data_IF_586754541407
#
_entry.id   IF_586754541407
#
_cell.length_a   1.000
_cell.length_b   1.000
_cell.length_c   1.000
_cell.angle_alpha   90.00
_cell.angle_beta   90.00
_cell.angle_gamma   90.00
#
_symmetry.space_group_name_H-M   'P 1'
#
loop_
_entity.id
_entity.type
_entity.pdbx_description
1 polymer ?
#
# COMPACT_ATOMS: atom_id res chain seq x y z
N UNK A 1 -16.37 -12.19 58.74
CA UNK A 1 -14.95 -11.40 58.03
C UNK A 1 -14.41 -12.22 57.10
N UNK A 2 -14.86 -11.73 55.64
CA UNK A 2 -14.44 -12.65 54.02
C UNK A 2 -12.97 -11.85 53.77
N UNK A 3 -12.05 -12.36 53.79
CA UNK A 3 -11.15 -12.47 53.28
C UNK A 3 -11.23 -12.14 51.86
N UNK A 4 -10.72 -11.38 51.23
CA UNK A 4 -10.81 -10.84 49.66
C UNK A 4 -9.24 -11.24 49.12
N UNK A 5 -10.13 -11.75 47.81
CA UNK A 5 -9.47 -12.70 46.79
C UNK A 5 -7.80 -11.74 46.78
N UNK A 6 -6.90 -13.27 46.50
CA UNK A 6 -5.80 -12.91 45.78
C UNK A 6 -5.85 -12.06 44.41
N UNK A 7 -5.20 -10.86 44.31
CA UNK A 7 -4.64 -10.21 43.40
C UNK A 7 -3.95 -11.22 42.19
N UNK A 8 -4.69 -11.41 41.44
CA UNK A 8 -3.74 -12.01 40.15
C UNK A 8 -2.87 -10.65 39.61
N UNK A 9 -1.60 -11.51 40.12
CA UNK A 9 -0.17 -10.88 39.58
C UNK A 9 -0.34 -11.52 37.79
N UNK A 10 -0.74 -10.26 36.99
CA UNK A 10 -0.50 -10.28 35.74
C UNK A 10 0.71 -9.80 35.48
N UNK A 11 1.77 -10.94 35.56
CA UNK A 11 3.12 -10.68 35.33
C UNK A 11 3.00 -10.49 33.94
N UNK A 12 2.88 -9.11 33.16
CA UNK A 12 2.92 -8.96 32.00
C UNK A 12 4.66 -9.20 31.24
N UNK A 13 4.72 -9.99 30.60
CA UNK A 13 6.00 -10.24 29.85
C UNK A 13 6.65 -9.34 29.60
N UNK A 14 8.05 -8.75 29.68
CA UNK A 14 8.39 -7.75 29.17
C UNK A 14 8.20 -7.29 27.61
N UNK A 15 8.31 -7.03 27.32
CA UNK A 15 7.56 -6.33 25.80
C UNK A 15 10.12 -6.92 25.03
N UNK A 16 9.49 -7.57 24.07
CA UNK A 16 10.74 -8.26 23.66
C UNK A 16 10.96 -7.69 22.04
N UNK A 17 11.83 -6.81 21.98
CA UNK A 17 11.81 -6.31 20.63
C UNK A 17 11.93 -7.13 19.61
N UNK A 18 12.90 -8.40 19.34
CA UNK A 18 13.41 -9.33 18.58
C UNK A 18 11.61 -10.36 17.90
N UNK A 19 11.27 -10.78 19.37
CA UNK A 19 10.13 -11.67 19.16
C UNK A 19 8.96 -10.30 18.28
N UNK A 20 8.65 -8.99 18.66
CA UNK A 20 7.79 -8.75 17.72
C UNK A 20 8.43 -8.69 16.41
N UNK A 21 9.44 -7.95 16.22
CA UNK A 21 10.14 -7.75 14.87
C UNK A 21 9.86 -9.16 13.90
N UNK A 22 9.96 -10.68 14.80
CA UNK A 22 10.43 -11.93 14.01
C UNK A 22 8.84 -12.01 13.49
N UNK A 23 7.47 -11.24 15.12
CA UNK A 23 6.09 -11.35 14.53
C UNK A 23 5.56 -10.92 13.37
N UNK A 24 5.77 -9.56 13.39
CA UNK A 24 5.60 -8.97 11.93
C UNK A 24 6.58 -9.22 10.46
N UNK A 25 7.39 -9.62 10.43
CA UNK A 25 8.03 -10.70 9.17
C UNK A 25 7.19 -11.58 8.76
N UNK A 26 6.62 -13.09 9.96
CA UNK A 26 5.80 -13.73 10.06
C UNK A 26 4.75 -13.58 9.56
N UNK A 27 4.04 -12.54 10.25
CA UNK A 27 2.44 -11.98 9.26
C UNK A 27 2.82 -11.72 8.20
N UNK A 28 3.57 -10.37 7.80
CA UNK A 28 3.95 -10.13 5.92
C UNK A 28 3.64 -11.44 5.03
N UNK A 29 5.01 -12.52 5.38
CA UNK A 29 5.01 -13.33 4.80
C UNK A 29 4.20 -14.74 4.74
N UNK A 30 2.84 -14.41 5.98
CA UNK A 30 1.82 -15.33 5.58
C UNK A 30 1.04 -14.42 5.00
N UNK A 31 0.71 -13.41 5.15
CA UNK A 31 -0.38 -12.32 4.25
C UNK A 31 -0.03 -12.46 2.46
N UNK A 32 1.45 -12.09 2.59
CA UNK A 32 1.89 -12.61 1.17
C UNK A 32 1.77 -14.20 0.94
N UNK A 33 1.83 -14.78 1.06
CA UNK A 33 1.39 -16.47 1.02
C UNK A 33 -0.09 -16.65 0.75
N UNK A 34 -0.76 -15.82 1.46
CA UNK A 34 -2.40 -15.96 1.48
C UNK A 34 -3.06 -14.98 -0.36
N UNK A 35 -2.25 -14.49 -0.64
CA UNK A 35 -2.58 -13.39 -1.83
C UNK A 35 -2.38 -14.18 -3.28
N UNK A 36 -3.96 -14.33 -3.95
CA UNK A 36 -3.62 -14.94 -4.77
C UNK A 36 -3.89 -13.90 -6.58
N UNK A 37 -2.89 -13.48 -7.15
CA UNK A 37 -2.73 -12.65 -8.17
C UNK A 37 -2.99 -13.39 -10.03
N UNK A 38 -3.71 -12.69 -10.40
CA UNK A 38 -3.83 -13.14 -11.74
C UNK A 38 -2.46 -13.18 -12.39
N UNK A 39 -1.79 -13.84 -13.75
CA UNK A 39 -1.04 -13.22 -14.22
C UNK A 39 -0.70 -11.87 -14.60
N UNK A 40 0.63 -11.16 -14.81
CA UNK A 40 0.83 -9.82 -14.92
C UNK A 40 -0.10 -9.10 -15.85
N UNK A 41 -0.32 -9.57 -16.98
CA UNK A 41 -1.36 -8.96 -17.86
C UNK A 41 -2.88 -8.74 -17.58
N UNK A 42 -2.97 -9.91 -16.79
CA UNK A 42 -4.40 -9.79 -16.21
C UNK A 42 -4.54 -8.81 -15.00
N UNK A 43 -3.72 -8.75 -14.30
CA UNK A 43 -3.52 -7.89 -13.02
C UNK A 43 -3.88 -6.23 -13.81
N UNK A 44 -2.65 -6.48 -14.76
CA UNK A 44 -3.05 -4.84 -15.09
C UNK A 44 -3.92 -4.58 -16.21
N UNK A 45 -4.62 -5.56 -16.57
CA UNK A 45 -6.26 -5.39 -17.44
C UNK A 45 -7.36 -5.05 -15.60
N UNK A 46 -6.78 -5.45 -14.73
CA UNK A 46 -7.96 -5.93 -13.67
C UNK A 46 -7.91 -4.19 -13.20
N UNK A 47 -6.41 -3.62 -13.22
CA UNK A 47 -6.25 -2.16 -12.38
C UNK A 47 -6.91 -1.24 -13.54
N UNK A 48 -6.59 -1.46 -14.72
CA UNK A 48 -7.10 -0.70 -15.95
C UNK A 48 -8.67 -0.43 -15.80
N UNK A 49 -9.40 -1.43 -15.76
CA UNK A 49 -10.77 -1.92 -15.54
C UNK A 49 -11.36 -0.81 -14.69
N UNK A 50 -10.47 -1.19 -13.30
CA UNK A 50 -11.16 -0.11 -12.42
C UNK A 50 -11.17 1.05 -12.62
N UNK A 51 -10.01 1.51 -13.30
CA UNK A 51 -9.54 3.49 -13.06
C UNK A 51 -10.55 3.65 -13.89
N UNK A 52 -10.52 2.73 -15.16
CA UNK A 52 -11.53 3.60 -16.07
C UNK A 52 -13.26 3.56 -15.66
N UNK A 53 -13.57 2.37 -14.51
CA UNK A 53 -15.51 2.68 -13.89
C UNK A 53 -15.34 3.69 -13.16
N UNK A 54 -13.84 4.51 -12.50
CA UNK A 54 -13.71 5.48 -11.64
C UNK A 54 -13.60 6.78 -12.25
N UNK A 55 -12.93 6.69 -13.51
CA UNK A 55 -13.08 7.69 -14.51
C UNK A 55 -14.71 8.20 -14.87
N UNK A 56 -15.03 6.60 -15.64
CA UNK A 56 -16.72 7.23 -16.06
C UNK A 56 -17.46 7.18 -14.77
N UNK A 57 -17.51 7.46 -13.80
CA UNK A 57 -17.81 8.33 -12.72
C UNK A 57 -18.07 9.29 -12.35
N UNK A 58 -16.92 9.99 -13.00
CA UNK A 58 -16.34 11.42 -13.01
C UNK A 58 -15.37 11.75 -11.74
N UNK A 59 -15.13 10.38 -11.13
CA UNK A 59 -14.28 10.81 -9.96
C UNK A 59 -13.01 10.82 -10.00
N UNK A 60 -12.09 10.66 -10.96
CA UNK A 60 -11.03 11.12 -11.86
C UNK A 60 -11.07 11.87 -13.32
N UNK A 61 -9.90 12.39 -13.63
CA UNK A 61 -9.87 13.48 -14.55
C UNK A 61 -8.98 12.40 -16.05
N UNK A 62 -8.07 11.52 -15.82
CA UNK A 62 -7.55 10.95 -16.53
C UNK A 62 -7.45 9.41 -16.49
N UNK A 63 -7.50 8.85 -15.39
CA UNK A 63 -7.35 8.00 -14.72
C UNK A 63 -6.64 6.55 -15.61
N UNK A 64 -7.01 6.29 -16.41
CA UNK A 64 -6.67 5.00 -18.05
C UNK A 64 -5.58 5.47 -18.63
N UNK A 65 -5.15 6.65 -18.79
CA UNK A 65 -4.15 6.93 -19.82
C UNK A 65 -2.72 7.08 -19.23
N UNK A 66 -2.52 7.52 -18.09
CA UNK A 66 -0.88 7.46 -17.15
C UNK A 66 -0.87 6.41 -16.74
N UNK A 67 -1.87 4.90 -16.65
CA UNK A 67 -1.00 3.76 -16.39
C UNK A 67 -0.15 3.11 -17.63
N UNK A 68 0.89 2.47 -17.49
CA UNK A 68 1.79 2.07 -17.97
C UNK A 68 2.29 0.12 -17.55
N UNK A 69 2.95 -0.62 -18.30
CA UNK A 69 2.94 -1.82 -17.72
C UNK A 69 4.54 -2.17 -18.63
N UNK A 70 5.31 -2.34 -17.82
CA UNK A 70 6.89 -2.96 -18.60
C UNK A 70 7.30 -3.97 -17.53
N UNK A 71 8.16 -4.97 -18.48
CA UNK A 71 8.63 -6.14 -18.78
C UNK A 71 10.26 -4.95 -17.99
N UNK A 72 10.66 -5.66 -17.07
CA UNK A 72 12.13 -5.46 -16.55
C UNK A 72 13.19 -6.11 -17.07
N UNK A 73 14.55 -5.51 -16.78
CA UNK A 73 15.12 -6.49 -17.46
C UNK A 73 15.60 -7.78 -16.44
N UNK A 74 15.42 -7.74 -15.68
CA UNK A 74 15.51 -9.24 -14.71
C UNK A 74 14.05 -9.99 -14.67
N UNK A 75 13.18 -10.50 -15.69
CA UNK A 75 12.16 -10.69 -15.88
C UNK A 75 10.62 -10.00 -15.31
N UNK A 76 10.74 -9.41 -14.17
CA UNK A 76 9.91 -9.35 -13.20
C UNK A 76 8.90 -7.99 -14.55
N UNK A 77 7.79 -8.05 -13.68
CA UNK A 77 6.26 -6.89 -14.33
C UNK A 77 6.49 -6.14 -13.68
N UNK A 78 6.31 -4.34 -13.72
CA UNK A 78 5.83 -3.36 -13.15
C UNK A 78 4.81 -2.73 -13.90
N UNK A 79 3.83 -2.27 -13.24
CA UNK A 79 2.72 -1.53 -13.55
C UNK A 79 2.70 -0.11 -12.63
N UNK A 80 2.85 1.06 -13.35
CA UNK A 80 2.90 2.21 -12.66
C UNK A 80 1.77 3.15 -12.91
N UNK A 81 1.62 4.20 -12.17
CA UNK A 81 0.84 5.17 -12.68
C UNK A 81 1.15 6.49 -11.91
N UNK A 82 2.19 7.44 -12.95
CA UNK A 82 3.19 8.37 -12.57
C UNK A 82 3.98 7.93 -11.58
N UNK A 83 5.20 8.99 -11.33
CA UNK A 83 6.34 8.76 -10.50
C UNK A 83 6.12 7.87 -8.81
N UNK A 84 6.59 7.06 -8.72
CA UNK A 84 6.81 6.54 -7.02
C UNK A 84 6.85 7.35 -5.85
N UNK A 85 7.75 8.69 -6.23
CA UNK A 85 7.52 10.07 -5.40
C UNK A 85 7.78 11.13 -5.88
N UNK A 86 6.28 11.75 -5.34
CA UNK A 86 6.36 12.84 -5.82
C UNK A 86 6.45 14.32 -4.63
N UNK A 87 6.68 15.57 -5.09
CA UNK A 87 6.85 16.28 -3.81
C UNK A 87 5.96 17.40 -4.66
N UNK A 88 5.46 17.43 -5.65
CA UNK A 88 4.60 18.59 -6.44
C UNK A 88 3.63 18.02 -7.24
N UNK A 89 2.79 19.07 -7.98
CA UNK A 89 1.69 18.43 -8.65
C UNK A 89 2.37 17.91 -10.11
N UNK A 90 1.83 16.14 -10.32
CA UNK A 90 2.15 15.39 -11.29
C UNK A 90 1.23 15.44 -12.15
N UNK A 91 1.61 15.58 -13.40
CA UNK A 91 0.93 15.67 -14.47
C UNK A 91 0.30 14.05 -14.96
N UNK A 92 1.29 12.95 -14.98
CA UNK A 92 1.31 12.01 -15.39
C UNK A 92 0.81 11.43 -13.55
N UNK A 93 0.02 11.65 -13.34
CA UNK A 93 -0.82 10.79 -11.87
C UNK A 93 -2.31 11.12 -12.34
N UNK A 94 -3.02 9.84 -11.67
CA UNK A 94 -3.94 9.65 -11.30
C UNK A 94 -4.79 11.03 -10.78
N UNK A 95 -5.19 12.02 -11.42
CA UNK A 95 -6.00 13.14 -11.01
C UNK A 95 -7.33 13.28 -10.41
N UNK A 96 -8.09 13.31 -9.52
CA UNK A 96 -9.33 12.93 -8.91
C UNK A 96 -9.38 14.90 -9.21
N UNK A 97 -11.22 14.64 -9.17
CA UNK A 97 -11.48 16.13 -9.55
C UNK A 97 -11.67 17.16 -7.96
N UNK A 98 -11.41 16.13 -6.89
CA UNK A 98 -11.28 16.68 -5.49
C UNK A 98 -9.69 17.92 -5.59
N UNK A 99 -9.27 17.32 -6.74
CA UNK A 99 -8.04 18.02 -6.78
C UNK A 99 -6.59 17.12 -6.44
N UNK A 100 -6.78 16.13 -5.44
CA UNK A 100 -5.90 15.13 -5.11
C UNK A 100 -5.45 14.35 -6.57
N UNK A 101 -4.40 13.59 -6.09
CA UNK A 101 -3.54 12.98 -6.93
C UNK A 101 -2.96 11.93 -6.69
N UNK A 102 -3.17 10.54 -7.25
CA UNK A 102 -2.37 9.49 -7.21
C UNK A 102 -1.23 8.81 -7.83
N UNK A 103 -0.38 8.27 -7.27
CA UNK A 103 0.73 7.62 -8.13
C UNK A 103 0.90 5.95 -7.65
N UNK A 104 1.14 5.43 -8.33
CA UNK A 104 1.66 4.09 -7.39
C UNK A 104 2.44 3.36 -8.69
N UNK A 105 3.55 2.29 -8.32
CA UNK A 105 4.21 1.22 -8.55
C UNK A 105 3.89 0.21 -8.01
N UNK A 106 3.60 -1.20 -8.96
CA UNK A 106 3.69 -2.71 -7.92
C UNK A 106 4.37 -3.21 -9.73
N UNK A 107 5.33 -3.94 -8.47
CA UNK A 107 6.03 -4.84 -8.93
C UNK A 107 5.75 -6.75 -8.85
N UNK A 108 5.62 -7.19 -9.79
CA UNK A 108 5.31 -8.84 -9.93
C UNK A 108 6.10 -9.44 -10.40
N UNK A 109 6.07 -10.82 -9.91
CA UNK A 109 7.19 -11.72 -10.60
C UNK A 109 6.43 -12.87 -11.11
N UNK A 110 6.37 -13.40 -11.99
CA UNK A 110 5.63 -14.80 -12.75
C UNK A 110 6.66 -16.00 -12.81
N UNK A 111 6.72 -16.80 -12.11
CA UNK A 111 7.82 -17.70 -12.46
C UNK A 111 6.79 -18.99 -13.47
N UNK A 112 5.90 -18.84 -13.75
CA UNK A 112 5.34 -19.74 -15.58
C UNK A 112 4.26 -20.24 -14.21
N UNK A 113 3.63 -20.15 -13.33
CA UNK A 113 2.80 -21.19 -12.35
C UNK A 113 2.44 -19.99 -11.83
N UNK A 114 2.75 -19.36 -10.82
CA UNK A 114 1.95 -18.42 -10.03
C UNK A 114 2.80 -17.00 -9.98
N UNK A 115 1.68 -15.92 -9.59
CA UNK A 115 2.52 -14.31 -9.67
C UNK A 115 2.34 -14.33 -7.98
N UNK A 116 3.96 -13.82 -8.13
CA UNK A 116 4.28 -12.81 -6.74
C UNK A 116 4.12 -11.88 -6.59
N UNK A 117 3.22 -11.32 -5.61
CA UNK A 117 3.34 -9.73 -5.37
C UNK A 117 5.38 -9.48 -4.74
N UNK A 118 6.25 -8.78 -4.83
CA UNK A 118 7.27 -8.26 -4.89
C UNK A 118 7.07 -7.06 -3.61
N UNK A 119 6.42 -5.98 -4.34
CA UNK A 119 6.49 -4.76 -4.10
C UNK A 119 5.11 -4.12 -4.60
N UNK A 120 4.86 -3.12 -3.65
CA UNK A 120 3.95 -1.83 -4.07
C UNK A 120 4.24 -0.33 -3.65
N UNK A 121 4.39 0.48 -4.25
CA UNK A 121 3.69 1.90 -3.16
C UNK A 121 2.94 2.45 -3.85
N UNK A 122 1.84 3.19 -3.04
CA UNK A 122 0.90 4.13 -3.68
C UNK A 122 1.08 5.20 -3.00
N UNK A 123 1.15 6.47 -3.20
CA UNK A 123 1.20 7.56 -3.12
C UNK A 123 0.23 8.48 -3.13
N UNK A 124 -0.75 8.65 -2.17
CA UNK A 124 -2.49 9.55 -2.38
C UNK A 124 -1.16 10.77 -1.97
N UNK A 125 -1.33 11.70 -2.83
CA UNK A 125 -1.54 13.25 -2.58
C UNK A 125 -2.41 14.14 -2.04
N UNK A 126 -2.32 14.80 -0.98
CA UNK A 126 -3.87 15.36 -0.52
C UNK A 126 -3.66 16.78 -0.79
N UNK A 127 -4.90 17.79 -1.07
CA UNK A 127 -4.91 19.01 -1.01
C UNK A 127 -4.65 19.71 0.32
N UNK A 128 -4.30 21.09 0.18
CA UNK A 128 -3.21 21.55 1.22
C UNK A 128 -4.43 21.79 2.58
N UNK A 129 -5.65 21.84 1.99
CA UNK A 129 -6.55 21.88 3.39
C UNK A 129 -7.45 20.52 4.03
N UNK A 130 -6.88 19.67 3.45
CA UNK A 130 -7.11 18.29 4.17
C UNK A 130 -6.55 18.07 5.54
N UNK A 131 -5.74 18.69 5.96
CA UNK A 131 -4.59 18.31 7.12
C UNK A 131 -4.19 17.71 6.77
N UNK A 132 -3.82 16.62 5.81
CA UNK A 132 -2.64 15.44 5.87
C UNK A 132 -1.95 15.76 4.52
N UNK A 133 -0.95 15.68 4.51
CA UNK A 133 -0.02 16.03 3.19
C UNK A 133 -0.67 15.20 2.09
N UNK A 134 -0.03 13.82 2.32
CA UNK A 134 -0.01 12.65 1.77
C UNK A 134 -0.49 11.68 2.80
N UNK A 135 -0.91 10.24 1.57
CA UNK A 135 -0.83 8.92 2.64
C UNK A 135 -0.41 8.00 1.66
N UNK A 136 0.98 7.56 2.65
CA UNK A 136 1.71 6.78 1.54
C UNK A 136 1.65 5.04 1.81
N UNK A 137 1.38 3.84 1.17
CA UNK A 137 1.06 2.93 1.54
C UNK A 137 2.56 1.87 0.56
N UNK A 138 2.98 1.18 1.49
CA UNK A 138 4.22 0.61 0.79
C UNK A 138 4.36 -1.20 1.30
N UNK A 139 4.96 -1.98 0.08
CA UNK A 139 5.31 -2.95 0.41
C UNK A 139 7.01 -2.86 -0.15
N UNK A 140 7.25 -3.17 0.68
CA UNK A 140 9.26 -3.13 0.28
C UNK A 140 9.57 -4.59 -0.19
N UNK A 141 10.83 -4.47 -0.91
CA UNK A 141 10.96 -5.70 -1.79
C UNK A 141 11.87 -6.20 -1.02
N UNK A 142 11.57 -7.92 -1.54
CA UNK A 142 12.18 -9.12 0.05
C UNK A 142 13.24 -9.14 0.67
N UNK A 143 14.82 -8.06 -0.50
CA UNK A 143 15.97 -8.16 0.35
C UNK A 143 15.84 -6.82 0.39
N UNK A 144 15.44 -5.43 0.47
CA UNK A 144 15.47 -4.46 1.31
C UNK A 144 16.03 -4.56 2.63
N UNK A 145 16.87 -3.75 2.99
CA UNK A 145 17.70 -3.96 4.48
C UNK A 145 17.01 -3.05 4.98
N UNK A 146 15.67 -3.49 5.83
CA UNK A 146 15.04 -2.76 6.97
C UNK A 146 14.72 -3.02 8.17
N UNK A 147 14.43 -2.69 9.34
CA UNK A 147 14.65 -2.45 10.58
C UNK A 147 13.31 -3.07 10.75
N UNK A 148 12.80 -4.43 11.15
CA UNK A 148 11.11 -4.90 10.71
C UNK A 148 10.12 -3.70 11.94
N UNK A 149 10.52 -3.26 12.64
CA UNK A 149 10.07 -2.53 13.88
C UNK A 149 10.26 -0.70 13.21
N UNK A 150 11.27 -0.39 12.73
CA UNK A 150 11.51 1.07 12.57
C UNK A 150 10.76 1.49 11.20
N UNK A 151 10.93 0.74 10.24
CA UNK A 151 10.09 0.14 8.82
C UNK A 151 9.97 -1.33 8.39
N UNK A 152 8.48 -1.73 8.92
CA UNK A 152 8.35 -2.31 8.39
C UNK A 152 8.36 -3.30 7.08
N UNK A 153 8.04 -3.83 6.32
CA UNK A 153 7.85 -4.21 5.02
C UNK A 153 6.60 -3.93 4.36
N UNK A 154 5.67 -4.02 5.06
CA UNK A 154 4.54 -3.93 4.88
C UNK A 154 3.83 -2.10 5.67
N UNK A 155 3.53 -1.03 5.03
CA UNK A 155 3.66 -0.22 6.19
C UNK A 155 3.19 1.00 5.54
N UNK A 156 2.61 1.65 6.32
CA UNK A 156 1.67 2.90 5.73
C UNK A 156 2.23 4.51 6.47
N UNK A 157 2.62 5.58 5.79
CA UNK A 157 2.80 6.75 6.42
C UNK A 157 1.59 7.99 6.20
N UNK A 158 1.37 8.13 7.16
CA UNK A 158 -0.15 9.13 7.61
C UNK A 158 0.30 10.77 7.43
N UNK A 159 0.74 10.64 6.56
CA UNK A 159 1.49 12.61 5.77
C UNK A 159 2.68 12.73 5.71
N UNK A 160 3.42 11.98 7.41
CA UNK A 160 5.02 12.11 7.42
C UNK A 160 5.73 11.51 7.37
N UNK A 161 6.75 11.51 6.74
CA UNK A 161 8.00 10.52 6.14
C UNK A 161 8.50 9.77 7.43
N UNK A 162 8.96 10.31 8.22
CA UNK A 162 9.24 9.36 9.35
C UNK A 162 8.18 8.38 9.91
N UNK A 163 6.87 7.97 10.19
CA UNK A 163 5.91 7.58 10.45
C UNK A 163 5.92 6.37 10.25
N UNK A 164 6.07 5.26 10.76
CA UNK A 164 5.70 3.69 9.93
C UNK A 164 5.07 3.18 10.66
N UNK A 165 3.49 2.98 9.68
CA UNK A 165 2.36 2.43 10.95
C UNK A 165 2.52 0.83 10.03
N UNK A 166 2.95 -0.34 10.96
CA UNK A 166 2.51 -1.54 10.42
C UNK A 166 1.30 -1.82 9.92
N UNK A 167 0.97 -2.21 8.72
CA UNK A 167 -0.16 -2.59 8.15
C UNK A 167 -0.13 -4.35 7.20
N UNK A 168 -0.96 -5.03 7.45
CA UNK A 168 -1.18 -5.91 6.46
C UNK A 168 -1.48 -5.97 5.07
N UNK A 169 -0.62 -7.07 4.75
CA UNK A 169 -0.20 -6.90 2.98
C UNK A 169 -1.97 -6.78 2.06
N UNK A 170 -1.77 -5.90 1.42
CA UNK A 170 -3.19 -5.94 1.13
C UNK A 170 -3.28 -6.60 -0.65
N UNK A 171 -3.71 -7.02 -1.19
CA UNK A 171 -3.88 -6.97 -2.71
C UNK A 171 -3.68 -5.45 -3.46
N UNK A 172 -3.33 -4.82 -4.49
CA UNK A 172 -3.25 -3.98 -5.35
C UNK A 172 -4.45 -2.69 -5.43
N UNK A 173 -5.35 -3.80 -6.46
CA UNK A 173 -6.89 -3.25 -6.25
C UNK A 173 -7.43 -2.91 -4.78
N UNK A 174 -7.25 -3.80 -3.85
CA UNK A 174 -8.06 -3.56 -2.72
C UNK A 174 -7.31 -1.86 -1.95
N UNK A 175 -6.39 -1.89 -2.30
CA UNK A 175 -5.26 -0.60 -1.44
C UNK A 175 -5.88 0.94 -2.77
N UNK A 176 -6.23 0.50 -4.29
CA UNK A 176 -6.53 1.44 -4.89
C UNK A 176 -8.12 1.97 -4.22
N UNK A 177 -8.85 0.57 -4.11
CA UNK A 177 -10.56 0.68 -3.60
C UNK A 177 -10.53 1.57 -2.55
N UNK A 178 -9.76 1.06 -1.34
CA UNK A 178 -9.05 1.85 -0.11
C UNK A 178 -8.98 3.74 -0.29
N UNK A 179 -8.02 3.89 -1.11
CA UNK A 179 -7.68 5.04 -1.43
C UNK A 179 -8.77 5.96 -2.11
N UNK A 180 -9.21 5.28 -3.24
CA UNK A 180 -10.43 5.81 -4.14
C UNK A 180 -11.96 5.94 -3.14
N UNK A 181 -12.20 5.26 -2.88
CA UNK A 181 -13.42 5.19 -2.03
C UNK A 181 -13.55 5.59 -0.64
N UNK A 182 -12.91 5.38 0.37
CA UNK A 182 -13.00 5.67 1.84
C UNK A 182 -11.61 6.63 2.04
N UNK A 183 -10.65 7.11 1.88
CA UNK A 183 -9.48 7.96 2.07
C UNK A 183 -9.84 9.41 1.37
N UNK A 184 -10.07 9.17 -0.11
CA UNK A 184 -10.15 10.37 -1.02
C UNK A 184 -11.40 11.54 -0.75
N UNK A 185 -12.58 10.61 -0.37
CA UNK A 185 -14.05 11.44 -0.26
C UNK A 185 -14.47 12.32 1.10
N UNK A 186 -13.26 11.63 2.30
CA UNK A 186 -13.08 12.07 3.12
C UNK A 186 -12.65 13.62 3.81
N UNK A 187 -11.65 13.70 3.03
CA UNK A 187 -10.87 14.48 2.22
C UNK A 187 -10.97 15.68 1.26
N UNK A 188 -11.58 15.35 0.60
CA UNK A 188 -12.23 16.20 -0.81
C UNK A 188 -13.17 17.61 -0.19
N UNK A 189 -12.83 18.86 -0.85
CA UNK A 189 -13.79 20.07 -0.11
C UNK A 189 -15.05 19.74 -0.15
#
# INVERSE_FOLDING_TARGET
>A
MAGLAGEANLSVKPWNRAEAANALEARTEADLGSIDLPVPPECFREIRLYLQRITDTGRTKNGVHVISFRTLENGDTQIDAGPTIFHEPCSNCIQFRSGAQLSFGITLRFDGVKTSLLSYRFYLHMLPQSGLKFIRIDLNPPKARYDPLHLPRSHMHPGFEGVHIPIPVMRPLEILDRLVHVIEPRFAP
#
